data_IF_684812477401
#
_entry.id   IF_684812477401
#
_cell.length_a   1.000
_cell.length_b   1.000
_cell.length_c   1.000
_cell.angle_alpha   90.00
_cell.angle_beta   90.00
_cell.angle_gamma   90.00
#
_symmetry.space_group_name_H-M   'P 1'
#
loop_
_entity.id
_entity.type
_entity.pdbx_description
1 polymer ?
#
# COMPACT_ATOMS: atom_id res chain seq x y z
N UNK A 1 1.80 10.10 16.41
CA UNK A 1 0.42 9.39 15.87
C UNK A 1 1.14 8.87 14.62
N UNK A 2 1.20 7.00 15.41
CA UNK A 2 1.30 6.15 14.33
C UNK A 2 -0.38 5.53 13.96
N UNK A 3 -0.42 4.74 13.01
CA UNK A 3 -1.16 4.23 11.95
C UNK A 3 -2.03 3.35 12.83
N UNK A 4 -3.53 2.86 12.75
CA UNK A 4 -4.01 1.74 13.46
C UNK A 4 -3.43 0.61 13.51
N UNK A 5 -3.29 -0.10 14.69
CA UNK A 5 -2.38 -1.39 14.40
C UNK A 5 -2.92 -2.69 14.14
N UNK A 6 -3.62 -2.75 13.29
CA UNK A 6 -4.78 -3.48 12.66
C UNK A 6 -3.66 -4.48 11.58
N UNK A 7 -3.01 -5.47 12.75
CA UNK A 7 -2.61 -6.64 12.07
C UNK A 7 -2.49 -7.23 10.38
N UNK A 8 -3.97 -7.77 10.82
CA UNK A 8 -4.06 -8.14 8.86
C UNK A 8 -3.87 -7.08 8.12
N UNK A 9 -3.78 -5.47 8.27
CA UNK A 9 -3.27 -4.94 6.84
C UNK A 9 -1.82 -4.61 6.77
N UNK A 10 -0.91 -5.46 8.08
CA UNK A 10 0.50 -5.18 7.68
C UNK A 10 1.24 -5.99 7.93
N UNK A 11 1.08 -6.98 7.28
CA UNK A 11 2.05 -8.46 7.29
C UNK A 11 3.30 -8.82 7.39
N UNK A 12 3.99 -7.51 6.72
CA UNK A 12 5.33 -7.56 7.00
C UNK A 12 5.75 -6.94 8.33
N UNK A 13 5.04 -6.53 8.81
CA UNK A 13 5.14 -5.34 10.48
C UNK A 13 4.72 -6.31 11.65
N UNK A 14 3.66 -7.97 11.35
CA UNK A 14 3.67 -8.69 12.28
C UNK A 14 4.30 -8.74 13.69
N UNK A 15 5.68 -9.22 13.50
CA UNK A 15 6.24 -9.40 14.51
C UNK A 15 6.56 -8.00 15.68
N UNK A 16 6.70 -6.87 14.56
CA UNK A 16 7.16 -5.63 15.25
C UNK A 16 5.94 -5.21 16.06
N UNK A 17 4.33 -5.31 15.50
CA UNK A 17 3.34 -4.95 16.07
C UNK A 17 3.03 -5.98 17.44
N UNK A 18 3.15 -7.52 17.66
CA UNK A 18 3.23 -7.97 18.71
C UNK A 18 4.44 -6.96 19.79
N UNK A 19 5.17 -7.21 19.49
CA UNK A 19 6.18 -6.38 19.97
C UNK A 19 5.62 -5.19 20.88
N UNK A 20 5.49 -4.35 20.10
CA UNK A 20 5.17 -3.30 20.47
C UNK A 20 3.71 -3.43 21.18
N UNK A 21 2.49 -4.53 21.05
CA UNK A 21 1.70 -4.68 21.96
C UNK A 21 2.21 -5.29 23.12
N UNK A 22 2.51 -6.18 23.23
CA UNK A 22 3.44 -6.86 24.37
C UNK A 22 4.25 -5.52 25.39
N UNK A 23 4.85 -4.80 24.68
CA UNK A 23 5.57 -4.00 25.42
C UNK A 23 4.65 -2.30 26.31
N UNK A 24 3.23 -2.86 25.73
CA UNK A 24 1.89 -1.67 26.10
C UNK A 24 1.56 -2.65 26.94
N UNK A 25 1.19 -3.61 27.18
CA UNK A 25 0.87 -4.42 28.56
C UNK A 25 1.64 -4.98 29.39
N UNK A 26 2.73 -4.69 29.20
CA UNK A 26 3.96 -5.12 30.75
C UNK A 26 4.26 -3.83 31.35
N UNK A 27 3.68 -2.74 30.49
CA UNK A 27 4.28 -1.36 30.73
C UNK A 27 3.19 -0.33 30.63
N UNK A 28 1.99 -0.77 31.58
CA UNK A 28 0.51 0.27 31.41
C UNK A 28 0.85 1.51 31.68
N UNK A 29 1.59 1.79 32.64
CA UNK A 29 2.16 3.40 32.92
C UNK A 29 3.48 3.78 32.01
N UNK A 30 4.62 2.96 31.66
CA UNK A 30 5.84 3.21 31.07
C UNK A 30 5.39 3.90 29.48
N UNK A 31 4.29 3.24 29.09
CA UNK A 31 4.02 3.89 27.74
C UNK A 31 3.67 5.73 27.49
N UNK A 32 2.89 6.27 28.87
CA UNK A 32 3.54 7.21 29.24
C UNK A 32 4.99 7.69 29.43
N UNK A 33 5.93 7.14 29.50
CA UNK A 33 7.42 7.99 30.23
C UNK A 33 7.98 7.30 29.11
N UNK A 34 7.78 6.46 28.11
CA UNK A 34 8.81 6.34 26.68
C UNK A 34 9.36 5.06 26.83
N UNK A 35 9.01 4.15 27.63
CA UNK A 35 9.73 3.00 27.50
C UNK A 35 9.47 2.12 26.16
N UNK A 36 8.66 2.55 25.40
CA UNK A 36 8.15 1.65 24.16
C UNK A 36 8.34 2.85 22.93
N UNK A 37 9.32 3.52 23.31
CA UNK A 37 9.66 4.59 22.17
C UNK A 37 10.58 3.63 21.16
N UNK A 38 11.21 3.06 21.52
CA UNK A 38 12.27 2.61 20.04
C UNK A 38 11.17 1.24 19.31
N UNK A 39 10.53 0.62 20.10
CA UNK A 39 9.82 0.02 19.33
C UNK A 39 8.56 0.82 18.40
N UNK A 40 8.01 1.60 19.46
CA UNK A 40 7.47 2.72 18.36
C UNK A 40 8.23 3.37 16.85
N UNK A 41 9.87 3.54 17.17
CA UNK A 41 10.28 3.82 15.72
C UNK A 41 10.23 2.59 15.10
N UNK A 42 10.39 1.96 15.72
CA UNK A 42 10.75 0.77 14.32
C UNK A 42 9.62 0.34 13.56
N UNK A 43 8.44 0.29 14.49
CA UNK A 43 7.19 0.15 13.65
C UNK A 43 6.36 1.52 12.68
N UNK A 44 7.16 2.23 13.36
CA UNK A 44 6.63 3.54 12.17
C UNK A 44 8.15 3.41 11.18
N UNK A 45 9.20 2.53 11.09
CA UNK A 45 9.94 2.71 9.83
C UNK A 45 9.33 1.63 9.04
N UNK A 46 8.81 0.87 9.88
CA UNK A 46 8.44 -0.73 9.21
C UNK A 46 6.95 -0.40 7.78
N UNK A 47 6.30 0.65 8.78
CA UNK A 47 4.69 0.50 7.76
C UNK A 47 4.91 1.85 6.85
N UNK A 48 6.39 2.76 6.99
CA UNK A 48 6.56 3.47 6.07
C UNK A 48 7.16 2.83 4.51
N UNK A 49 8.15 1.74 5.19
CA UNK A 49 8.46 0.83 4.33
C UNK A 49 7.21 0.34 3.35
N UNK A 50 6.40 -0.46 4.48
CA UNK A 50 5.30 -1.33 3.63
C UNK A 50 4.78 -0.31 2.78
N UNK A 51 4.16 0.79 3.31
CA UNK A 51 3.51 1.96 2.26
C UNK A 51 4.20 2.17 0.78
N UNK A 52 5.27 2.29 1.31
CA UNK A 52 6.43 2.72 0.07
C UNK A 52 6.05 1.61 -0.89
N UNK A 53 6.79 0.42 -0.88
CA UNK A 53 6.20 -1.03 -1.53
C UNK A 53 5.20 -1.07 -1.97
N UNK A 54 3.98 -0.84 -1.53
CA UNK A 54 2.44 -1.56 -1.93
C UNK A 54 2.52 0.48 -2.60
N UNK A 55 2.94 1.28 -2.92
CA UNK A 55 2.41 1.79 -3.27
C UNK A 55 3.37 2.33 -4.96
N UNK A 56 4.32 1.45 -4.98
CA UNK A 56 5.01 0.88 -5.86
C UNK A 56 4.78 0.17 -6.70
N UNK A 57 4.21 -1.23 -6.35
CA UNK A 57 3.85 -2.07 -6.56
C UNK A 57 2.29 -1.11 -7.38
N UNK A 58 1.60 -0.68 -6.94
CA UNK A 58 0.43 -0.15 -7.24
C UNK A 58 0.18 0.66 -8.16
N UNK A 59 1.69 1.42 -8.76
CA UNK A 59 1.92 2.43 -9.67
C UNK A 59 2.03 1.64 -10.61
N UNK A 60 3.17 0.39 -10.55
CA UNK A 60 3.44 -0.46 -11.69
C UNK A 60 2.41 -0.71 -12.07
N UNK A 61 1.08 -1.82 -11.36
CA UNK A 61 -0.33 -2.30 -11.91
C UNK A 61 -0.82 -1.06 -12.73
N UNK A 62 -1.18 0.04 -11.93
CA UNK A 62 -2.18 1.22 -12.71
C UNK A 62 -1.56 2.22 -14.04
N UNK A 63 -0.20 1.62 -14.38
CA UNK A 63 0.55 2.31 -15.76
C UNK A 63 0.57 0.73 -16.48
N UNK A 64 0.36 -0.21 -16.14
CA UNK A 64 0.21 -1.37 -17.22
C UNK A 64 -1.03 -1.58 -17.16
N UNK A 65 -1.92 -1.24 -16.62
CA UNK A 65 -3.65 -1.12 -16.51
C UNK A 65 -3.86 0.60 -17.52
N UNK A 66 -3.26 1.31 -17.21
CA UNK A 66 -3.39 2.51 -18.07
C UNK A 66 -3.13 2.33 -19.46
N UNK A 67 -1.81 1.38 -19.96
CA UNK A 67 -1.42 1.47 -20.91
C UNK A 67 -2.24 0.34 -22.19
N UNK A 68 -2.53 -0.67 -21.02
CA UNK A 68 -3.59 -1.72 -22.31
C UNK A 68 -4.86 -0.85 -22.47
N UNK A 69 -5.35 -0.04 -21.51
CA UNK A 69 -6.78 0.83 -21.71
C UNK A 69 -6.63 1.63 -22.90
N UNK A 70 -5.59 2.40 -22.55
CA UNK A 70 -5.01 2.89 -23.91
C UNK A 70 -4.62 2.19 -25.62
N UNK A 71 -3.85 1.51 -25.65
CA UNK A 71 -4.09 0.41 -26.25
C UNK A 71 -5.34 0.18 -27.11
N UNK A 72 -6.41 -0.31 -26.56
CA UNK A 72 -7.53 -1.03 -26.55
C UNK A 72 -8.76 -0.07 -27.23
N UNK A 73 -8.38 1.66 -26.84
CA UNK A 73 -9.08 2.46 -27.35
C UNK A 73 -8.93 3.29 -28.64
N UNK A 74 -7.54 2.89 -29.30
CA UNK A 74 -7.09 3.35 -30.18
C UNK A 74 -7.44 2.31 -31.23
N UNK A 75 -7.45 0.64 -30.68
CA UNK A 75 -8.15 -0.49 -31.56
C UNK A 75 -9.04 0.10 -31.99
N UNK A 76 -10.35 0.45 -31.30
CA UNK A 76 -11.54 0.75 -31.00
C UNK A 76 -12.06 1.81 -32.25
N UNK A 77 -10.96 2.82 -31.88
CA UNK A 77 -11.01 4.35 -32.53
C UNK A 77 -10.74 3.66 -34.13
N UNK A 78 -9.82 2.76 -34.44
CA UNK A 78 -9.44 2.38 -36.25
C UNK A 78 -10.07 1.27 -36.71
N UNK A 79 -10.86 0.54 -35.84
CA UNK A 79 -11.49 -0.02 -36.20
C UNK A 79 -13.34 0.70 -36.58
N UNK A 80 -13.51 1.81 -35.60
CA UNK A 80 -14.77 2.53 -35.97
C UNK A 80 -14.65 2.95 -37.32
N UNK A 81 -13.36 4.41 -37.23
CA UNK A 81 -13.03 4.25 -38.53
C UNK A 81 -12.90 3.47 -40.10
N UNK A 82 -12.46 2.38 -39.69
CA UNK A 82 -12.79 1.54 -40.72
C UNK A 82 -14.00 0.95 -41.39
N UNK A 83 -14.76 0.43 -40.36
CA UNK A 83 -16.20 0.08 -40.83
C UNK A 83 -17.05 1.73 -41.01
N UNK A 84 -16.48 2.30 -41.06
CA UNK A 84 -17.12 4.00 -41.66
C UNK A 84 -16.95 3.89 -43.17
N UNK A 85 -15.32 3.81 -43.74
CA UNK A 85 -15.06 3.86 -44.72
C UNK A 85 -15.75 2.84 -45.36
N UNK A 86 -15.75 1.63 -45.23
CA UNK A 86 -16.73 0.34 -45.55
C UNK A 86 -17.34 -0.08 -45.84
N UNK A 87 -18.35 0.95 -45.10
CA UNK A 87 -20.01 1.17 -45.17
C UNK A 87 -20.57 2.28 -45.87
N UNK A 88 -20.00 2.50 -46.92
CA UNK A 88 -20.17 3.86 -48.21
C UNK A 88 -19.98 3.39 -49.24
#
# INVERSE_FOLDING_TARGET
>A
MHPPLTLHRHPMCAEIIEEFQKCHLDHPIGKFFGECTELKIKLDRCFRQEKSIKRKANFEQSKKLKERLQGMRKEAAEKSSEEKFMGA
#
